data_IF_764856426980
#
_entry.id   IF_764856426980
#
_cell.length_a   1.000
_cell.length_b   1.000
_cell.length_c   1.000
_cell.angle_alpha   90.00
_cell.angle_beta   90.00
_cell.angle_gamma   90.00
#
_symmetry.space_group_name_H-M   'P 1'
#
loop_
_entity.id
_entity.type
_entity.pdbx_description
1 polymer ?
#
# COMPACT_ATOMS: atom_id res chain seq x y z
N UNK A 1 29.82 17.83 -11.43
CA UNK A 1 28.90 18.50 -10.16
C UNK A 1 28.02 18.71 -10.24
N UNK A 2 27.15 17.65 -10.26
CA UNK A 2 25.53 18.50 -9.60
C UNK A 2 25.51 19.13 -8.63
N UNK A 3 25.42 20.06 -8.62
CA UNK A 3 25.06 20.84 -7.13
C UNK A 3 24.08 21.17 -6.55
N UNK A 4 23.55 19.81 -5.65
CA UNK A 4 22.85 19.70 -4.99
C UNK A 4 22.61 21.33 -4.30
N UNK A 5 21.21 21.99 -4.23
CA UNK A 5 20.91 23.55 -3.66
C UNK A 5 19.94 22.54 -2.67
N UNK A 6 20.20 22.89 -1.28
CA UNK A 6 19.16 22.55 -0.36
C UNK A 6 18.68 24.31 0.52
N UNK A 7 17.57 24.16 1.12
CA UNK A 7 17.26 25.15 1.75
C UNK A 7 16.53 24.57 2.80
N UNK A 8 16.75 25.60 4.06
CA UNK A 8 15.63 24.44 5.15
C UNK A 8 14.34 25.83 5.45
N UNK A 9 13.23 25.13 5.50
CA UNK A 9 11.87 25.56 5.79
C UNK A 9 11.62 24.86 7.08
N UNK A 10 11.10 26.09 7.96
CA UNK A 10 10.32 26.10 9.29
C UNK A 10 8.98 26.44 9.08
N UNK A 11 7.68 25.64 8.93
CA UNK A 11 6.32 25.64 9.34
C UNK A 11 5.70 26.23 10.42
N UNK A 12 4.75 26.25 10.84
CA UNK A 12 4.16 25.88 12.17
C UNK A 12 4.28 24.58 12.08
N UNK A 13 3.71 24.08 11.43
CA UNK A 13 3.29 22.81 11.32
C UNK A 13 4.79 21.44 10.93
N UNK A 14 5.33 21.48 10.38
CA UNK A 14 6.30 20.73 9.67
C UNK A 14 8.28 21.53 9.58
N UNK A 15 8.49 20.89 9.69
CA UNK A 15 10.07 20.85 8.82
C UNK A 15 10.75 20.44 7.91
N UNK A 16 11.26 21.21 6.81
CA UNK A 16 11.25 20.98 5.72
C UNK A 16 12.71 21.68 5.47
N UNK A 17 12.98 20.56 4.13
CA UNK A 17 14.25 20.51 3.48
C UNK A 17 14.23 20.38 1.86
N UNK A 18 14.09 21.83 1.28
CA UNK A 18 14.03 22.20 -0.23
C UNK A 18 14.98 21.50 -0.86
N UNK A 19 15.16 20.45 -1.79
CA UNK A 19 16.47 19.98 -2.34
C UNK A 19 16.54 20.10 -4.09
N UNK A 20 16.89 21.06 -4.52
CA UNK A 20 16.81 21.13 -6.17
C UNK A 20 18.27 20.40 -6.58
N UNK A 21 17.96 18.93 -7.00
CA UNK A 21 18.75 17.87 -6.77
C UNK A 21 19.46 18.35 -8.42
N UNK A 22 18.86 18.44 -9.45
CA UNK A 22 19.50 19.08 -10.85
C UNK A 22 18.34 20.10 -11.80
N UNK A 23 18.02 20.40 -12.79
CA UNK A 23 17.09 20.80 -13.56
C UNK A 23 16.03 20.10 -13.61
N UNK A 24 15.52 18.74 -13.55
CA UNK A 24 15.05 18.27 -13.82
C UNK A 24 14.18 17.28 -12.73
N UNK A 25 14.80 17.25 -12.02
CA UNK A 25 14.70 17.03 -10.16
C UNK A 25 14.48 17.56 -8.90
N UNK A 26 13.59 17.45 -8.23
CA UNK A 26 13.63 18.36 -6.98
C UNK A 26 12.47 17.77 -6.08
N UNK A 27 12.88 17.71 -4.78
CA UNK A 27 12.18 17.14 -3.49
C UNK A 27 11.95 17.89 -2.47
N UNK A 28 10.95 17.67 -1.56
CA UNK A 28 10.87 18.26 -0.11
C UNK A 28 10.75 17.45 0.43
N UNK A 29 11.87 16.89 2.03
CA UNK A 29 12.02 16.39 2.83
C UNK A 29 10.96 16.88 3.80
N UNK A 30 9.95 15.92 4.47
CA UNK A 30 9.28 16.77 5.42
C UNK A 30 9.53 16.37 6.87
N UNK A 31 9.74 16.50 8.13
CA UNK A 31 9.69 15.77 9.34
C UNK A 31 8.56 16.69 9.71
N UNK A 32 7.73 15.65 9.84
CA UNK A 32 6.33 15.91 11.18
C UNK A 32 6.68 15.69 12.49
N UNK A 33 6.07 16.85 13.46
CA UNK A 33 6.42 16.71 14.93
C UNK A 33 5.97 15.84 15.55
N UNK A 34 5.11 15.07 14.90
CA UNK A 34 4.27 14.27 15.96
C UNK A 34 3.60 13.02 15.22
N UNK A 35 4.98 12.72 14.11
CA UNK A 35 4.31 10.99 12.93
C UNK A 35 6.28 10.92 13.22
N UNK A 36 6.58 9.37 13.11
CA UNK A 36 7.64 8.77 13.14
C UNK A 36 7.70 8.59 11.43
N UNK A 37 7.52 9.41 11.09
CA UNK A 37 7.80 9.15 9.66
C UNK A 37 8.88 10.35 8.65
N UNK A 38 9.37 10.13 7.89
CA UNK A 38 10.27 10.84 6.70
C UNK A 38 9.31 10.78 5.34
N UNK A 39 8.31 11.90 5.33
CA UNK A 39 8.12 12.29 4.35
C UNK A 39 9.30 12.82 2.58
N UNK A 40 9.17 12.16 1.45
CA UNK A 40 9.75 12.58 0.47
C UNK A 40 8.76 13.12 -0.40
N UNK A 41 8.42 14.40 -0.82
CA UNK A 41 7.55 15.02 -1.84
C UNK A 41 8.53 15.11 -3.47
N UNK A 42 8.73 14.84 -4.09
CA UNK A 42 9.59 14.37 -5.50
C UNK A 42 8.64 15.16 -6.63
N UNK A 43 9.69 15.81 -7.70
CA UNK A 43 9.38 16.29 -8.58
C UNK A 43 10.18 15.76 -10.05
N UNK A 44 9.80 15.09 -10.76
CA UNK A 44 11.19 14.78 -11.59
C UNK A 44 10.10 14.95 -13.24
N UNK A 45 11.16 15.65 -13.68
CA UNK A 45 10.64 15.79 -15.91
C UNK A 45 11.08 17.58 -15.17
N UNK A 46 10.87 17.97 -17.03
CA UNK A 46 11.28 17.07 -18.09
C UNK A 46 12.32 16.19 -17.90
N UNK A 47 12.47 14.95 -18.40
CA UNK A 47 13.50 14.26 -18.55
C UNK A 47 14.44 14.75 -19.72
N UNK A 48 15.51 14.94 -19.74
CA UNK A 48 16.18 15.76 -21.21
C UNK A 48 16.38 14.54 -21.71
N UNK A 49 16.93 14.84 -23.05
CA UNK A 49 16.71 13.87 -24.20
C UNK A 49 17.60 14.23 -25.54
N UNK A 50 17.92 15.41 -25.41
CA UNK A 50 18.70 15.78 -26.40
C UNK A 50 19.98 15.35 -26.76
N UNK A 51 20.54 14.83 -25.51
CA UNK A 51 21.78 13.74 -25.15
C UNK A 51 21.67 12.83 -26.45
N UNK A 52 20.27 11.74 -26.73
CA UNK A 52 19.69 10.76 -27.04
C UNK A 52 19.96 9.88 -26.66
N UNK A 53 20.32 9.95 -24.85
CA UNK A 53 20.17 8.49 -24.14
C UNK A 53 18.84 8.89 -23.24
N UNK A 54 18.07 7.87 -23.62
CA UNK A 54 16.87 7.46 -22.43
C UNK A 54 17.74 7.31 -20.82
N UNK A 55 16.68 7.82 -19.85
CA UNK A 55 16.87 7.85 -18.76
C UNK A 55 15.82 7.05 -17.86
N UNK A 56 16.55 6.35 -17.07
CA UNK A 56 15.32 6.13 -16.25
C UNK A 56 16.33 6.56 -14.79
N UNK A 57 15.08 7.36 -13.63
CA UNK A 57 15.48 8.05 -12.82
C UNK A 57 15.13 7.35 -11.33
N UNK A 58 16.15 6.87 -10.64
CA UNK A 58 15.53 6.64 -9.24
C UNK A 58 15.98 7.26 -7.97
N UNK A 59 15.14 6.69 -7.05
CA UNK A 59 15.43 7.52 -5.37
C UNK A 59 15.98 6.15 -4.87
N UNK A 60 16.97 6.44 -4.04
CA UNK A 60 17.62 5.30 -3.33
C UNK A 60 17.95 5.54 -2.02
N UNK A 61 18.04 5.02 -1.23
CA UNK A 61 18.11 5.24 0.37
C UNK A 61 19.06 3.63 0.83
N UNK A 62 19.87 4.56 1.41
CA UNK A 62 21.26 3.73 1.94
C UNK A 62 21.56 4.01 2.98
N UNK A 63 21.64 2.52 3.60
CA UNK A 63 21.51 2.66 5.39
C UNK A 63 23.40 1.37 5.57
N UNK A 64 23.39 1.73 6.95
CA UNK A 64 24.49 0.74 7.07
C UNK A 64 24.15 -0.58 7.66
N UNK A 65 22.52 -1.37 7.36
CA UNK A 65 21.81 -2.83 7.96
C UNK A 65 22.36 -3.53 6.89
N UNK A 66 22.86 -4.59 7.71
CA UNK A 66 23.44 -6.12 7.26
C UNK A 66 22.55 -7.04 6.47
N UNK A 67 22.04 -6.58 5.34
CA UNK A 67 20.46 -7.34 5.02
C UNK A 67 20.93 -8.96 4.15
N UNK A 68 22.33 -8.78 3.80
CA UNK A 68 22.99 -10.34 3.56
C UNK A 68 21.86 -10.48 2.23
N UNK A 69 21.41 -9.66 1.47
CA UNK A 69 21.02 -9.71 0.03
C UNK A 69 19.23 -9.69 0.02
N UNK A 70 18.42 -10.05 1.63
CA UNK A 70 17.07 -9.96 1.38
C UNK A 70 16.65 -8.82 1.44
N UNK A 71 15.71 -8.70 0.89
CA UNK A 71 14.49 -7.27 1.33
C UNK A 71 12.86 -8.26 0.99
N UNK A 72 12.06 -7.36 1.12
CA UNK A 72 10.54 -7.62 1.10
C UNK A 72 9.90 -6.78 -0.20
N UNK A 73 9.12 -7.15 -0.73
CA UNK A 73 7.90 -6.37 -1.61
C UNK A 73 6.81 -6.96 -1.41
N UNK A 74 5.42 -6.13 -1.16
CA UNK A 74 4.52 -6.26 -1.36
C UNK A 74 4.06 -7.22 -2.52
N UNK A 75 3.05 -7.56 -2.66
CA UNK A 75 1.96 -8.29 -3.59
C UNK A 75 0.76 -8.03 -3.70
N UNK A 76 0.19 -6.89 -4.36
CA UNK A 76 -1.06 -6.16 -5.02
C UNK A 76 -1.36 -5.34 -3.46
N UNK A 77 -0.54 -4.83 -2.87
CA UNK A 77 -0.76 -4.01 -1.96
C UNK A 77 -1.32 -4.68 -0.15
N UNK A 78 -0.70 -6.37 -0.74
CA UNK A 78 -1.28 -7.39 0.55
C UNK A 78 0.05 -7.94 1.11
N UNK A 79 0.31 -9.17 1.14
CA UNK A 79 1.07 -9.91 1.80
C UNK A 79 2.71 -9.16 1.19
N UNK A 80 3.67 -9.46 2.07
CA UNK A 80 5.06 -9.14 1.46
C UNK A 80 5.95 -10.70 1.58
N UNK A 81 6.18 -10.42 0.33
CA UNK A 81 7.07 -11.60 -0.64
C UNK A 81 8.45 -11.04 0.08
N UNK A 82 9.09 -12.16 0.76
CA UNK A 82 10.52 -12.23 0.67
C UNK A 82 11.26 -12.19 -0.48
N UNK A 83 11.95 -11.35 -1.11
CA UNK A 83 13.13 -11.52 -2.39
C UNK A 83 14.42 -11.73 -1.81
N UNK A 84 15.21 -12.09 -2.64
CA UNK A 84 16.74 -12.54 -2.47
C UNK A 84 17.68 -12.07 -3.47
N UNK A 85 17.95 -11.08 -4.13
CA UNK A 85 19.44 -10.56 -4.90
C UNK A 85 19.88 -11.99 -5.76
N UNK A 86 19.71 -11.94 -6.68
CA UNK A 86 20.80 -12.93 -7.46
C UNK A 86 20.16 -14.49 -7.49
N UNK A 87 18.71 -14.76 -6.93
CA UNK A 87 18.41 -15.67 -6.71
C UNK A 87 17.08 -15.92 -7.33
N UNK A 88 16.39 -17.03 -7.72
CA UNK A 88 15.69 -17.58 -7.95
C UNK A 88 15.26 -19.24 -7.39
N UNK A 89 14.07 -19.40 -6.93
CA UNK A 89 13.58 -20.39 -5.94
C UNK A 89 13.37 -21.85 -6.58
N UNK A 90 12.98 -21.87 -7.71
CA UNK A 90 12.43 -22.89 -8.39
C UNK A 90 13.60 -23.16 -10.11
N UNK A 91 14.81 -22.55 -9.66
CA UNK A 91 15.86 -22.90 -10.97
C UNK A 91 17.17 -22.08 -10.47
N UNK A 92 18.49 -22.67 -10.91
CA UNK A 92 19.38 -22.02 -10.71
C UNK A 92 19.85 -20.64 -11.89
N UNK A 93 19.50 -19.67 -11.07
CA UNK A 93 19.27 -18.55 -11.81
C UNK A 93 21.00 -18.35 -12.46
N UNK A 94 21.53 -18.15 -13.85
CA UNK A 94 22.89 -17.62 -13.88
C UNK A 94 22.63 -15.62 -13.92
N UNK A 95 23.39 -15.00 -13.65
CA UNK A 95 22.94 -13.49 -13.64
C UNK A 95 23.46 -13.12 -14.11
N UNK A 96 22.88 -12.98 -15.61
CA UNK A 96 22.97 -11.72 -16.89
C UNK A 96 22.58 -10.15 -16.79
N UNK A 97 21.98 -9.68 -15.72
CA UNK A 97 21.24 -9.04 -15.65
C UNK A 97 21.39 -8.39 -14.40
N UNK A 98 22.67 -7.53 -13.20
CA UNK A 98 22.73 -7.27 -12.33
C UNK A 98 21.97 -6.78 -11.31
N UNK A 99 20.98 -5.88 -12.00
CA UNK A 99 20.28 -4.84 -11.93
C UNK A 99 18.71 -5.24 -11.96
N UNK A 100 18.23 -5.12 -13.29
CA UNK A 100 17.22 -5.50 -13.98
C UNK A 100 16.23 -6.57 -13.87
N UNK A 101 17.30 -7.47 -13.57
CA UNK A 101 17.02 -8.86 -12.67
C UNK A 101 16.52 -9.20 -11.67
N UNK A 102 16.39 -8.26 -10.66
CA UNK A 102 16.63 -7.72 -9.48
C UNK A 102 15.27 -6.69 -8.73
N UNK A 103 14.79 -6.18 -9.72
CA UNK A 103 14.13 -5.10 -9.89
C UNK A 103 11.91 -6.21 -9.49
N UNK A 104 11.29 -5.72 -8.65
CA UNK A 104 10.24 -6.25 -8.27
C UNK A 104 9.42 -5.01 -8.74
N UNK A 105 7.93 -5.62 -8.59
CA UNK A 105 6.67 -4.54 -8.71
C UNK A 105 6.59 -3.84 -7.29
N UNK A 106 6.37 -3.04 -6.77
CA UNK A 106 6.66 -2.73 -5.46
C UNK A 106 4.57 -1.54 -5.67
N UNK A 107 3.64 -2.15 -5.15
CA UNK A 107 2.28 -1.11 -5.12
C UNK A 107 2.24 -0.49 -4.21
N UNK A 108 2.83 -1.19 -2.67
CA UNK A 108 2.69 -0.29 -1.89
C UNK A 108 3.71 0.06 -0.54
N UNK A 109 4.83 -0.93 -0.56
CA UNK A 109 5.87 -0.47 0.45
C UNK A 109 6.86 -2.04 -0.54
N UNK A 110 8.18 -1.44 0.20
CA UNK A 110 9.15 -2.20 -0.33
C UNK A 110 10.09 -2.12 1.54
N UNK A 111 10.76 -2.99 1.79
CA UNK A 111 11.21 -2.99 2.89
C UNK A 111 12.49 -3.98 2.89
N UNK A 112 13.60 -3.09 4.12
CA UNK A 112 15.08 -4.06 4.66
C UNK A 112 14.89 -4.46 5.79
N UNK A 113 14.93 -5.51 6.19
CA UNK A 113 15.86 -6.00 7.79
C UNK A 113 16.93 -6.24 8.48
N UNK A 114 17.40 -5.70 9.22
CA UNK A 114 18.80 -6.61 10.05
C UNK A 114 18.51 -7.16 11.54
N UNK A 115 18.03 -8.13 11.24
CA UNK A 115 18.04 -8.72 12.61
C UNK A 115 18.76 -8.91 13.84
N UNK A 116 20.08 -8.72 13.50
CA UNK A 116 21.18 -8.21 14.78
C UNK A 116 21.29 -7.04 15.81
N UNK A 117 20.31 -6.16 14.47
CA UNK A 117 20.13 -4.54 14.85
C UNK A 117 18.59 -4.62 15.43
N UNK A 118 17.81 -5.51 15.41
CA UNK A 118 15.81 -5.01 15.80
C UNK A 118 15.51 -4.19 14.27
N UNK A 119 16.53 -3.95 13.75
CA UNK A 119 15.74 -2.68 12.94
C UNK A 119 15.10 -2.76 11.42
N UNK A 120 13.98 -2.83 11.00
CA UNK A 120 13.53 -2.51 9.68
C UNK A 120 13.23 -1.49 8.98
N UNK A 121 13.66 -0.89 8.03
CA UNK A 121 13.24 0.57 7.18
C UNK A 121 12.34 -0.11 6.06
N UNK A 122 11.30 0.60 5.83
CA UNK A 122 9.99 0.63 4.78
C UNK A 122 9.91 1.58 4.10
N UNK A 123 10.26 1.59 2.78
CA UNK A 123 9.30 2.78 1.92
C UNK A 123 8.04 2.52 1.56
N UNK A 124 7.77 3.24 1.83
CA UNK A 124 5.69 3.21 1.36
C UNK A 124 5.41 4.13 0.10
N UNK A 125 5.12 3.69 -0.80
CA UNK A 125 5.28 4.69 -2.26
C UNK A 125 3.42 4.84 -2.71
N UNK A 126 3.43 5.91 -2.97
CA UNK A 126 1.85 6.38 -3.29
C UNK A 126 1.40 5.57 -4.93
N UNK A 127 2.23 5.18 -5.76
CA UNK A 127 1.98 4.26 -7.27
C UNK A 127 2.40 3.29 -6.77
N UNK A 128 2.14 2.34 -8.16
CA UNK A 128 2.78 1.49 -8.24
C UNK A 128 4.18 1.76 -9.33
N UNK A 129 5.02 0.96 -8.69
CA UNK A 129 6.77 1.18 -9.07
C UNK A 129 7.31 -0.32 -9.44
N UNK A 130 8.56 0.21 -9.91
CA UNK A 130 9.82 -0.69 -10.25
C UNK A 130 10.62 -0.59 -8.76
N UNK A 131 10.86 -1.62 -8.03
CA UNK A 131 12.13 -1.00 -6.80
C UNK A 131 13.06 -2.49 -6.77
N UNK A 132 13.69 -2.00 -5.69
CA UNK A 132 14.66 -3.35 -5.58
C UNK A 132 15.91 -2.94 -4.11
N UNK A 133 16.30 -3.63 -3.67
CA UNK A 133 17.85 -3.98 -2.76
C UNK A 133 18.76 -4.44 -3.48
N UNK A 134 19.17 -3.19 -4.41
CA UNK A 134 21.09 -3.76 -5.37
C UNK A 134 22.15 -3.94 -4.49
N UNK A 135 22.09 -3.16 -3.49
CA UNK A 135 23.04 -3.75 -2.39
C UNK A 135 22.70 -4.05 -0.87
N UNK A 136 23.74 -4.42 0.28
CA UNK A 136 23.08 -4.41 1.55
C UNK A 136 22.90 -3.16 2.21
N UNK A 137 21.90 -3.15 2.59
CA UNK A 137 21.43 -1.77 3.16
C UNK A 137 20.71 -0.96 2.58
N UNK A 138 20.61 -0.94 1.32
CA UNK A 138 20.23 -0.17 0.13
C UNK A 138 18.69 -0.57 -0.03
N UNK A 139 17.59 0.54 -0.80
CA UNK A 139 16.12 0.09 -1.08
C UNK A 139 16.45 0.94 -2.70
N UNK A 140 15.70 0.65 -3.55
CA UNK A 140 15.37 2.19 -4.44
C UNK A 140 14.01 1.76 -5.10
N UNK A 141 13.58 2.87 -5.89
CA UNK A 141 12.64 2.61 -6.37
C UNK A 141 12.48 3.82 -8.11
N UNK A 142 12.38 3.15 -8.84
CA UNK A 142 11.92 3.97 -10.07
C UNK A 142 10.87 5.18 -10.35
N UNK A 143 11.13 6.19 -10.30
CA UNK A 143 9.99 7.39 -10.39
C UNK A 143 10.11 7.82 -11.35
N UNK A 144 10.46 7.80 -12.55
CA UNK A 144 9.89 7.77 -13.77
C UNK A 144 11.20 7.46 -14.67
N UNK A 145 10.63 7.28 -15.92
CA UNK A 145 11.57 6.71 -17.06
C UNK A 145 11.15 7.48 -18.51
N UNK A 146 12.36 7.58 -19.19
CA UNK A 146 12.31 8.46 -20.88
C UNK A 146 12.98 6.96 -21.78
N UNK A 147 13.04 6.48 -22.41
CA UNK A 147 13.28 5.82 -23.45
C UNK A 147 12.67 6.29 -24.73
N UNK A 148 13.99 6.17 -25.88
CA UNK A 148 13.73 6.81 -26.94
C UNK A 148 13.94 5.40 -28.11
N UNK A 149 13.85 3.98 -27.62
CA UNK A 149 13.78 2.78 -28.35
C UNK A 149 12.92 2.28 -27.80
N UNK A 150 12.10 1.30 -28.94
CA UNK A 150 10.54 0.59 -28.59
C UNK A 150 11.69 -0.50 -28.33
N UNK A 151 11.16 -1.74 -27.41
CA UNK A 151 11.59 -3.16 -26.89
C UNK A 151 10.83 -4.30 -27.51
N UNK A 152 10.62 -3.53 -28.82
CA UNK A 152 9.75 -4.88 -29.57
C UNK A 152 9.06 -5.95 -29.06
N UNK A 153 8.48 -5.29 -28.06
CA UNK A 153 7.26 -6.36 -27.53
C UNK A 153 5.68 -5.62 -28.15
N UNK A 154 5.66 -5.11 -28.93
CA UNK A 154 4.51 -5.23 -30.03
C UNK A 154 3.70 -3.43 -29.61
N UNK A 155 4.17 -2.66 -29.04
CA UNK A 155 3.17 -1.32 -28.59
C UNK A 155 4.03 -0.30 -29.81
N UNK A 156 4.90 -0.97 -30.55
CA UNK A 156 5.88 -0.09 -31.34
C UNK A 156 5.70 1.27 -30.99
N UNK A 157 5.93 1.90 -30.16
CA UNK A 157 5.94 3.08 -29.63
C UNK A 157 7.37 3.35 -27.95
N UNK A 158 8.54 3.86 -28.91
CA UNK A 158 9.47 4.19 -27.38
C UNK A 158 8.03 4.73 -26.32
N UNK A 159 8.77 4.30 -24.67
CA UNK A 159 8.15 5.27 -23.84
C UNK A 159 8.94 6.52 -23.63
N UNK A 160 8.78 7.17 -24.55
CA UNK A 160 8.97 8.54 -24.35
C UNK A 160 7.77 9.84 -24.75
N UNK A 161 7.21 9.30 -23.19
CA UNK A 161 5.52 10.67 -22.94
C UNK A 161 6.06 12.41 -23.49
N UNK A 162 5.18 12.65 -24.21
CA UNK A 162 6.03 14.65 -24.57
C UNK A 162 5.27 15.64 -23.34
N UNK A 163 4.18 15.26 -22.42
CA UNK A 163 3.60 15.90 -21.64
C UNK A 163 2.82 16.94 -21.92
N UNK A 164 2.65 17.95 -21.40
CA UNK A 164 1.91 18.92 -22.27
C UNK A 164 1.77 19.73 -22.76
N UNK A 165 3.31 20.26 -22.49
CA UNK A 165 4.59 21.02 -23.43
C UNK A 165 5.30 20.61 -24.39
N UNK A 166 4.99 19.56 -24.57
CA UNK A 166 5.75 18.86 -25.35
C UNK A 166 7.30 18.63 -25.46
N UNK A 167 7.66 18.60 -24.17
CA UNK A 167 9.35 18.92 -24.05
C UNK A 167 9.79 17.66 -22.62
N UNK A 168 8.59 16.40 -22.41
CA UNK A 168 8.39 15.66 -21.52
C UNK A 168 7.25 15.55 -20.25
N UNK A 169 6.63 14.38 -20.27
CA UNK A 169 5.94 14.13 -18.67
C UNK A 169 6.57 14.72 -17.47
N UNK A 170 6.32 15.26 -17.40
CA UNK A 170 6.40 15.36 -15.09
C UNK A 170 5.64 14.99 -14.77
N UNK A 171 6.04 14.05 -13.58
CA UNK A 171 5.68 13.84 -12.29
C UNK A 171 5.79 13.69 -11.12
N UNK A 172 4.92 14.36 -10.10
CA UNK A 172 5.11 14.27 -9.01
C UNK A 172 4.32 13.19 -7.98
N UNK A 173 5.51 12.66 -7.32
CA UNK A 173 4.91 11.71 -6.07
C UNK A 173 5.75 11.73 -4.62
N UNK A 174 4.71 11.02 -3.83
CA UNK A 174 6.00 10.86 -2.80
C UNK A 174 5.85 9.50 -2.10
N UNK A 175 7.04 9.73 -1.02
CA UNK A 175 7.52 8.70 -0.17
C UNK A 175 7.23 8.39 1.35
N UNK A 176 7.23 7.52 1.91
CA UNK A 176 7.36 7.42 3.33
C UNK A 176 7.85 6.66 3.62
N UNK A 177 9.03 7.28 4.69
CA UNK A 177 10.12 5.99 4.86
C UNK A 177 9.89 6.30 6.02
N UNK A 178 9.83 5.04 6.84
CA UNK A 178 9.94 4.86 8.56
C UNK A 178 10.71 3.51 8.76
N UNK A 179 11.49 3.58 10.01
CA UNK A 179 12.60 3.18 10.78
C UNK A 179 11.90 2.91 11.70
N UNK A 180 11.91 1.48 12.10
CA UNK A 180 10.83 0.49 13.12
C UNK A 180 11.79 -0.90 13.91
N UNK A 181 11.51 -0.95 15.50
CA UNK A 181 11.93 -2.14 15.48
C UNK A 181 11.36 -3.70 14.25
N UNK A 182 11.88 -4.70 14.75
CA UNK A 182 10.84 -5.69 13.93
C UNK A 182 9.81 -6.09 14.32
N UNK A 183 9.68 -5.93 15.68
CA UNK A 183 8.34 -6.32 16.46
C UNK A 183 6.96 -5.22 16.23
N UNK A 184 7.48 -3.93 15.89
CA UNK A 184 6.63 -3.07 15.63
C UNK A 184 6.46 -2.79 14.36
N UNK A 185 7.33 -2.92 13.58
CA UNK A 185 7.44 -2.58 11.99
C UNK A 185 5.81 -3.59 11.16
N UNK A 186 5.52 -3.63 11.44
CA UNK A 186 3.93 -4.17 10.60
C UNK A 186 3.17 -3.36 11.54
N UNK A 187 3.20 -3.31 12.08
CA UNK A 187 2.00 -2.40 13.24
C UNK A 187 1.58 -1.07 12.09
N UNK A 188 3.11 -0.80 12.06
CA UNK A 188 3.55 0.63 11.48
C UNK A 188 3.00 0.91 10.25
N UNK A 189 3.52 -0.14 9.62
CA UNK A 189 4.05 -0.05 7.76
C UNK A 189 2.53 -0.85 7.27
N UNK A 190 1.77 -1.29 7.65
CA UNK A 190 0.38 -1.49 7.13
C UNK A 190 -0.91 -0.64 7.44
N UNK A 191 -0.73 -0.28 8.54
CA UNK A 191 -1.81 0.90 8.99
C UNK A 191 -1.48 2.05 7.92
N UNK A 192 -0.02 2.77 7.66
CA UNK A 192 0.42 3.83 6.80
C UNK A 192 0.04 3.70 5.07
N UNK A 193 0.36 2.24 5.02
CA UNK A 193 -0.30 1.88 3.53
C UNK A 193 -1.92 2.11 3.11
N UNK A 194 -2.52 2.08 4.10
CA UNK A 194 -3.72 2.37 3.68
C UNK A 194 -4.21 3.81 4.61
N UNK A 195 -3.22 4.25 5.02
CA UNK A 195 -3.03 6.43 5.02
C UNK A 195 -2.79 6.82 4.30
N UNK A 196 -1.79 6.11 3.30
CA UNK A 196 -1.34 6.58 1.84
C UNK A 196 -2.75 6.47 0.31
N UNK A 197 -2.88 5.08 0.38
CA UNK A 197 -3.94 4.76 -0.35
C UNK A 197 -5.64 5.66 -0.22
N UNK A 198 -5.87 5.68 0.98
CA UNK A 198 -7.05 5.83 1.50
C UNK A 198 -6.78 7.57 2.04
N UNK A 199 -6.12 8.46 1.39
CA UNK A 199 -5.74 9.66 1.54
C UNK A 199 -7.59 10.77 1.29
N UNK A 200 -7.65 11.41 2.80
CA UNK A 200 -8.80 12.25 3.22
C UNK A 200 -9.25 12.84 1.27
N UNK A 201 -10.49 12.48 1.10
CA UNK A 201 -11.21 13.20 0.42
C UNK A 201 -11.42 14.88 0.63
N UNK A 202 -10.50 15.55 0.23
CA UNK A 202 -11.07 17.13 0.19
C UNK A 202 -12.46 17.79 -0.03
N UNK A 203 -13.51 18.19 0.71
CA UNK A 203 -14.57 18.81 -0.11
C UNK A 203 -14.44 20.59 -0.03
N UNK A 204 -14.81 21.44 -0.41
CA UNK A 204 -15.29 23.22 -0.53
C UNK A 204 -16.75 23.23 -0.63
N UNK A 205 -16.74 24.28 0.06
CA UNK A 205 -18.12 24.54 -0.41
C UNK A 205 -18.05 26.48 0.33
N UNK A 206 -18.84 27.00 -0.83
CA UNK A 206 -18.90 28.33 -0.56
C UNK A 206 -19.82 28.70 0.44
N UNK A 207 -19.69 29.52 1.39
CA UNK A 207 -20.57 29.72 3.09
C UNK A 207 -20.72 31.33 2.49
N UNK A 208 -22.14 31.60 2.94
CA UNK A 208 -21.88 33.03 3.65
C UNK A 208 -22.28 33.09 5.23
N UNK A 209 -21.44 34.24 5.76
CA UNK A 209 -20.98 33.89 7.05
C UNK A 209 -20.12 33.82 7.43
N UNK A 210 -20.13 32.84 8.60
CA UNK A 210 -18.65 32.73 9.65
C UNK A 210 -18.49 31.38 9.63
N UNK A 211 -17.63 30.49 10.38
CA UNK A 211 -16.67 28.83 9.65
C UNK A 211 -18.05 28.33 10.84
N UNK A 212 -18.21 29.17 12.00
CA UNK A 212 -19.09 28.70 13.40
C UNK A 212 -20.29 28.91 12.90
N UNK A 213 -20.76 30.01 12.10
CA UNK A 213 -22.28 29.65 11.57
C UNK A 213 -22.96 28.66 10.57
N UNK A 214 -22.10 28.25 9.84
CA UNK A 214 -21.71 27.04 9.13
C UNK A 214 -21.83 26.01 9.61
N UNK A 215 -20.75 25.70 10.74
CA UNK A 215 -20.61 24.46 11.46
C UNK A 215 -22.05 24.49 12.19
N UNK A 216 -22.48 25.43 12.53
CA UNK A 216 -23.56 25.49 13.79
C UNK A 216 -25.33 25.03 12.96
N UNK A 217 -24.99 25.45 11.73
CA UNK A 217 -26.38 25.17 10.87
C UNK A 217 -26.68 23.71 9.84
N UNK A 218 -25.22 23.56 9.99
CA UNK A 218 -25.07 22.35 8.82
C UNK A 218 -24.60 20.94 10.22
N UNK A 219 -24.62 19.83 9.39
CA UNK A 219 -23.73 18.42 9.46
C UNK A 219 -22.45 18.73 9.21
N UNK A 220 -21.42 19.04 10.17
CA UNK A 220 -20.69 19.07 9.48
C UNK A 220 -19.31 17.67 9.81
N UNK A 221 -19.84 16.71 10.54
CA UNK A 221 -19.38 15.80 11.01
C UNK A 221 -20.67 14.49 10.94
N UNK A 222 -19.76 13.32 10.32
CA UNK A 222 -20.25 12.22 10.05
C UNK A 222 -19.49 11.03 10.49
N UNK A 223 -19.97 9.97 11.29
CA UNK A 223 -19.45 8.49 11.41
C UNK A 223 -19.79 7.63 11.17
N UNK A 224 -19.81 6.58 9.95
CA UNK A 224 -20.73 5.19 9.51
C UNK A 224 -20.62 4.60 10.67
N UNK A 225 -19.55 4.34 10.79
CA UNK A 225 -19.38 2.95 12.01
C UNK A 225 -20.23 3.71 13.73
N UNK A 226 -20.13 2.58 14.18
CA UNK A 226 -20.76 2.58 15.88
C UNK A 226 -19.80 2.42 16.74
N UNK A 227 -18.54 2.05 16.35
CA UNK A 227 -16.80 1.79 16.62
C UNK A 227 -16.53 1.70 16.11
N UNK A 228 -15.06 1.93 15.91
CA UNK A 228 -13.91 1.28 15.31
C UNK A 228 -13.47 0.00 15.35
N UNK A 229 -13.32 -0.27 13.86
CA UNK A 229 -13.16 -1.01 13.82
C UNK A 229 -11.67 -1.81 14.70
N UNK A 230 -11.25 -3.14 14.81
CA UNK A 230 -10.14 -3.95 15.39
C UNK A 230 -9.03 -3.43 14.56
N UNK A 231 -7.88 -2.92 15.08
CA UNK A 231 -7.01 -2.77 13.94
C UNK A 231 -6.30 -3.84 12.91
N UNK A 232 -6.89 -4.97 13.03
CA UNK A 232 -6.57 -5.96 12.25
C UNK A 232 -7.32 -6.09 11.15
N UNK A 233 -8.53 -4.96 11.00
CA UNK A 233 -9.83 -5.24 10.30
C UNK A 233 -9.83 -4.28 9.38
N UNK A 234 -9.92 -4.15 7.94
CA UNK A 234 -9.99 -3.24 7.35
C UNK A 234 -11.94 -3.42 6.59
N UNK A 235 -12.35 -2.71 6.24
CA UNK A 235 -13.52 -2.60 5.71
C UNK A 235 -13.20 -2.39 3.81
N UNK A 236 -12.96 -3.43 3.37
CA UNK A 236 -12.42 -3.41 2.05
C UNK A 236 -13.99 -2.76 1.23
N UNK A 237 -14.78 -3.05 1.38
CA UNK A 237 -15.94 -2.47 0.49
C UNK A 237 -17.04 -2.33 1.02
N UNK A 238 -17.75 -1.45 0.50
CA UNK A 238 -19.15 -1.14 1.41
C UNK A 238 -20.07 -0.90 0.08
N UNK A 239 -21.08 -1.38 -0.73
CA UNK A 239 -21.82 -1.22 -1.47
C UNK A 239 -22.67 -1.31 -2.01
N UNK A 240 -23.89 -0.54 -2.05
CA UNK A 240 -25.49 -0.24 -1.88
C UNK A 240 -25.87 -1.65 -3.56
N UNK A 241 -26.06 -2.75 -3.31
CA UNK A 241 -26.68 -3.29 -4.49
C UNK A 241 -28.09 -3.39 -4.85
N UNK A 242 -29.45 -3.29 -4.20
CA UNK A 242 -30.22 -3.01 -4.27
C UNK A 242 -31.05 -2.94 -3.19
N UNK A 243 -32.43 -2.04 -3.18
CA UNK A 243 -32.72 -1.91 -2.66
C UNK A 243 -32.20 -1.47 -0.70
N UNK A 244 -32.78 -2.21 -0.37
CA UNK A 244 -31.70 -2.51 1.26
C UNK A 244 -30.52 -3.73 1.42
N UNK A 245 -30.23 -3.70 0.52
CA UNK A 245 -29.39 -5.25 0.33
C UNK A 245 -27.37 -4.32 -0.16
N UNK A 246 -26.76 -4.67 0.63
CA UNK A 246 -25.94 -3.76 0.47
C UNK A 246 -24.13 -5.17 0.43
N UNK A 247 -23.59 -5.32 -0.75
CA UNK A 247 -22.40 -5.67 -0.83
C UNK A 247 -20.59 -5.34 0.32
N UNK A 248 -20.78 -5.85 1.15
CA UNK A 248 -19.58 -5.84 1.95
C UNK A 248 -18.63 -6.82 2.10
N UNK A 249 -17.19 -6.32 2.32
CA UNK A 249 -16.02 -7.19 1.89
C UNK A 249 -15.36 -6.54 3.53
N UNK A 250 -14.56 -7.84 4.47
CA UNK A 250 -13.88 -7.53 5.28
C UNK A 250 -12.62 -7.81 5.25
N UNK A 251 -11.89 -7.28 5.18
CA UNK A 251 -10.48 -8.25 5.36
C UNK A 251 -9.52 -8.27 6.79
N UNK A 252 -9.06 -8.83 7.35
CA UNK A 252 -7.65 -8.79 8.26
C UNK A 252 -6.54 -9.00 7.36
N UNK A 253 -5.80 -8.04 7.15
CA UNK A 253 -4.82 -7.29 6.33
C UNK A 253 -3.12 -7.49 6.86
N UNK A 254 -3.24 -8.48 8.00
CA UNK A 254 -1.74 -8.84 8.77
C UNK A 254 -1.66 -10.27 8.42
N UNK A 255 -0.28 -10.53 8.12
CA UNK A 255 -0.33 -11.98 7.98
C UNK A 255 0.11 -12.77 8.60
N UNK A 256 0.42 -13.79 8.93
CA UNK A 256 0.84 -15.06 9.98
C UNK A 256 2.01 -14.26 10.59
N UNK A 257 1.84 -14.43 11.98
CA UNK A 257 3.32 -14.22 12.36
C UNK A 257 3.65 -12.45 12.19
N UNK A 258 3.28 -11.60 11.73
CA UNK A 258 3.76 -10.39 11.26
C UNK A 258 3.92 -9.61 12.55
N UNK A 259 2.83 -9.72 13.15
CA UNK A 259 2.93 -9.09 14.38
C UNK A 259 2.29 -9.90 15.85
N UNK A 260 3.03 -9.65 16.92
CA UNK A 260 2.40 -11.06 18.23
C UNK A 260 1.05 -10.51 18.73
N UNK A 261 0.78 -8.97 18.33
CA UNK A 261 -0.41 -8.75 18.87
C UNK A 261 -1.84 -9.03 17.75
N UNK A 262 -1.47 -8.37 16.53
CA UNK A 262 -2.36 -8.02 15.15
C UNK A 262 -2.45 -9.21 14.29
N UNK A 263 -1.40 -10.12 14.19
CA UNK A 263 -1.49 -11.71 13.67
C UNK A 263 -2.56 -12.55 14.11
N UNK A 264 -3.55 -12.54 14.69
CA UNK A 264 -4.76 -13.20 15.50
C UNK A 264 -5.99 -13.28 14.95
N UNK A 265 -6.82 -14.28 15.00
CA UNK A 265 -8.04 -14.47 14.51
C UNK A 265 -9.02 -13.25 15.27
N UNK A 266 -9.69 -12.62 14.99
CA UNK A 266 -10.70 -11.53 15.39
C UNK A 266 -11.83 -11.35 15.04
N UNK A 267 -13.10 -11.30 15.59
CA UNK A 267 -14.03 -11.62 15.83
C UNK A 267 -14.87 -10.18 15.18
N UNK A 268 -15.89 -9.66 14.22
CA UNK A 268 -16.53 -8.57 14.15
C UNK A 268 -17.83 -8.97 14.27
N UNK A 269 -18.82 -8.04 14.68
CA UNK A 269 -20.45 -8.17 14.98
C UNK A 269 -20.85 -7.25 14.15
N UNK A 270 -21.36 -8.04 12.57
CA UNK A 270 -21.95 -7.06 11.86
C UNK A 270 -23.23 -6.16 12.16
N UNK A 271 -23.86 -6.84 13.13
CA UNK A 271 -25.38 -6.64 13.28
C UNK A 271 -25.44 -4.63 13.48
N UNK A 272 -24.80 -4.21 14.31
CA UNK A 272 -24.82 -3.18 15.20
C UNK A 272 -23.26 -2.61 14.54
N UNK A 273 -22.95 -3.06 13.86
CA UNK A 273 -21.86 -2.12 12.77
C UNK A 273 -21.64 -0.81 12.50
N UNK A 274 -23.09 -0.25 12.17
CA UNK A 274 -23.45 0.77 10.98
C UNK A 274 -24.52 1.71 11.61
N UNK A 275 -24.12 3.29 11.93
CA UNK A 275 -24.61 4.07 12.29
C UNK A 275 -25.94 4.20 11.57
N UNK A 276 -26.09 4.13 10.44
CA UNK A 276 -26.95 4.39 9.87
C UNK A 276 -28.14 3.79 9.22
N UNK A 277 -27.62 2.38 9.83
CA UNK A 277 -28.57 0.69 9.60
C UNK A 277 -28.39 -0.15 10.31
N UNK A 278 -29.02 -1.24 10.52
CA UNK A 278 -28.60 -2.23 11.39
C UNK A 278 -29.30 -3.51 10.54
N UNK A 279 -27.81 -4.47 10.26
CA UNK A 279 -27.56 -5.53 9.70
C UNK A 279 -29.04 -6.87 10.34
N UNK A 280 -29.81 -7.02 9.33
CA UNK A 280 -30.71 -8.07 9.71
C UNK A 280 -30.39 -9.65 9.16
N UNK A 281 -29.46 -9.69 7.78
CA UNK A 281 -29.16 -11.01 7.66
C UNK A 281 -28.01 -10.83 6.85
N UNK A 282 -26.93 -11.80 7.07
CA UNK A 282 -26.26 -11.81 6.20
C UNK A 282 -25.49 -13.23 5.62
N UNK A 283 -25.45 -12.91 4.07
CA UNK A 283 -25.01 -14.18 3.02
C UNK A 283 -23.86 -14.18 2.92
N UNK A 284 -22.89 -15.30 2.85
CA UNK A 284 -21.36 -15.36 2.67
C UNK A 284 -21.42 -15.88 1.73
N UNK A 285 -20.51 -14.82 0.42
CA UNK A 285 -20.76 -15.71 -1.10
C UNK A 285 -18.76 -15.65 -1.14
N UNK A 286 -18.67 -16.49 -2.60
CA UNK A 286 -17.36 -15.97 -2.67
C UNK A 286 -17.05 -14.66 -3.39
N UNK A 287 -15.49 -14.65 -3.14
CA UNK A 287 -14.86 -12.80 -3.33
C UNK A 287 -15.73 -11.90 -4.40
N UNK A 288 -16.31 -12.90 -5.51
CA UNK A 288 -16.77 -12.07 -6.55
C UNK A 288 -18.31 -11.70 -6.58
N UNK A 289 -18.69 -12.26 -5.19
CA UNK A 289 -20.13 -12.02 -5.01
C UNK A 289 -21.07 -13.13 -5.85
N UNK A 290 -20.58 -14.02 -6.24
CA UNK A 290 -21.54 -14.01 -7.47
C UNK A 290 -21.91 -15.97 -6.83
N UNK A 291 -21.63 -16.73 -6.13
CA UNK A 291 -21.72 -17.57 -5.57
C UNK A 291 -22.03 -17.90 -3.70
N UNK A 292 -22.87 -18.84 -3.37
CA UNK A 292 -22.70 -19.15 -1.71
C UNK A 292 -21.66 -19.61 -1.24
N UNK A 293 -21.22 -19.31 -0.87
CA UNK A 293 -19.47 -20.22 -0.41
C UNK A 293 -19.66 -21.51 0.17
N UNK A 294 -20.77 -21.48 0.76
CA UNK A 294 -21.16 -23.02 1.11
C UNK A 294 -21.54 -24.11 -0.38
N UNK A 295 -21.78 -23.86 -1.16
CA UNK A 295 -21.74 -23.96 -2.75
C UNK A 295 -20.40 -24.36 -3.29
N UNK A 296 -19.06 -23.61 -2.50
CA UNK A 296 -18.01 -24.31 -3.34
C UNK A 296 -17.53 -25.40 -3.22
N UNK A 297 -17.25 -26.20 -4.23
CA UNK A 297 -15.77 -27.41 -4.22
C UNK A 297 -14.86 -27.43 -4.43
N UNK A 298 -13.88 -27.69 -3.82
CA UNK A 298 -12.04 -27.63 -4.15
C UNK A 298 -11.80 -28.56 -4.63
N UNK A 299 -11.39 -29.04 -5.62
CA UNK A 299 -10.62 -29.76 -6.64
C UNK A 299 -9.54 -30.49 -5.73
N UNK A 300 -9.36 -31.60 -5.32
CA UNK A 300 -8.47 -31.76 -4.31
C UNK A 300 -7.27 -32.69 -5.42
N UNK A 301 -6.17 -32.55 -5.09
CA UNK A 301 -4.97 -32.29 -6.10
C UNK A 301 -3.99 -33.13 -5.68
N UNK A 302 -3.31 -34.41 -5.70
CA UNK A 302 -2.26 -35.03 -5.21
C UNK A 302 -0.62 -33.94 -5.76
N UNK A 303 -0.06 -32.95 -4.86
CA UNK A 303 0.55 -32.08 -4.61
C UNK A 303 2.41 -32.69 -4.22
N UNK A 304 3.20 -32.40 -5.03
CA UNK A 304 4.77 -33.07 -4.37
C UNK A 304 4.99 -31.61 -3.33
N UNK A 305 4.27 -30.90 -2.56
CA UNK A 305 4.15 -29.66 -2.07
C UNK A 305 3.92 -30.34 -0.95
N UNK A 306 4.86 -29.79 0.58
CA UNK A 306 4.97 -30.17 2.11
C UNK A 306 3.53 -30.71 2.35
N UNK A 307 3.44 -31.91 2.82
CA UNK A 307 2.35 -32.15 3.42
C UNK A 307 1.56 -31.75 4.97
N UNK A 308 2.60 -30.51 5.38
CA UNK A 308 2.44 -29.61 6.36
C UNK A 308 1.41 -27.90 5.61
N UNK A 309 0.84 -28.74 4.63
CA UNK A 309 -0.11 -26.85 4.59
C UNK A 309 -0.84 -26.97 5.84
N UNK A 310 -0.64 -25.35 5.97
CA UNK A 310 -1.45 -25.08 7.21
C UNK A 310 -2.77 -24.46 6.89
N UNK A 311 -3.75 -25.04 6.60
CA UNK A 311 -4.84 -24.43 6.10
C UNK A 311 -5.66 -24.31 7.23
N UNK A 312 -5.73 -22.72 7.75
CA UNK A 312 -6.71 -22.30 8.96
C UNK A 312 -7.80 -22.53 9.02
N UNK A 313 -8.34 -23.62 9.41
CA UNK A 313 -9.68 -23.73 9.92
C UNK A 313 -10.86 -22.51 9.81
N UNK A 314 -11.19 -22.32 8.72
CA UNK A 314 -12.49 -21.10 8.54
C UNK A 314 -13.81 -21.31 9.79
N UNK A 315 -14.03 -20.34 10.37
CA UNK A 315 -15.01 -20.05 11.30
C UNK A 315 -16.19 -20.06 10.43
N UNK A 316 -17.75 -21.03 10.10
CA UNK A 316 -18.31 -20.03 9.64
C UNK A 316 -19.11 -18.96 10.18
N UNK A 317 -19.83 -18.29 9.39
CA UNK A 317 -20.91 -17.20 9.59
C UNK A 317 -21.69 -17.83 10.63
N UNK A 318 -21.53 -16.95 11.95
CA UNK A 318 -23.13 -17.39 12.75
C UNK A 318 -24.06 -16.33 12.67
N UNK A 319 -25.25 -17.49 11.63
CA UNK A 319 -26.21 -16.28 11.41
C UNK A 319 -27.54 -16.07 12.41
N UNK A 320 -27.15 -16.56 13.80
CA UNK A 320 -27.86 -16.37 14.67
C UNK A 320 -27.73 -14.60 15.29
N UNK A 321 -26.46 -14.47 15.50
CA UNK A 321 -25.53 -13.46 15.95
C UNK A 321 -24.98 -12.60 15.05
N UNK A 322 -24.77 -12.79 13.60
CA UNK A 322 -24.04 -12.25 12.82
C UNK A 322 -23.06 -11.88 12.78
N UNK A 323 -22.14 -12.47 13.63
CA UNK A 323 -20.68 -12.26 13.87
C UNK A 323 -19.96 -13.39 12.59
N UNK A 324 -18.84 -12.34 12.50
CA UNK A 324 -17.93 -12.81 11.30
C UNK A 324 -16.19 -12.83 12.04
N UNK A 325 -16.02 -13.87 12.16
CA UNK A 325 -14.19 -14.31 12.60
C UNK A 325 -13.23 -14.24 11.27
N UNK A 326 -12.38 -13.14 11.32
CA UNK A 326 -11.19 -13.46 10.24
C UNK A 326 -10.19 -14.16 10.80
N UNK A 327 -9.62 -14.94 10.29
CA UNK A 327 -8.27 -15.43 10.24
C UNK A 327 -7.14 -14.41 9.10
N UNK A 328 -5.62 -14.37 9.87
CA UNK A 328 -4.72 -13.54 9.39
C UNK A 328 -4.96 -13.67 8.01
N UNK A 329 -4.61 -12.65 6.78
CA UNK A 329 -5.56 -12.65 5.20
C UNK A 329 -6.25 -13.13 5.07
N UNK A 330 -7.12 -13.19 5.51
CA UNK A 330 -8.70 -13.35 4.89
C UNK A 330 -9.35 -12.31 4.28
N UNK A 331 -9.89 -12.23 3.26
CA UNK A 331 -10.83 -11.50 2.77
C UNK A 331 -12.33 -12.27 2.69
N UNK A 332 -13.54 -11.92 3.67
CA UNK A 332 -14.56 -12.49 3.61
C UNK A 332 -15.57 -11.32 3.13
N UNK A 333 -16.43 -12.02 2.17
CA UNK A 333 -17.66 -11.31 1.53
C UNK A 333 -18.70 -11.84 1.61
N UNK A 334 -19.84 -10.60 2.04
CA UNK A 334 -21.15 -11.20 2.56
C UNK A 334 -22.31 -10.20 1.70
N UNK A 335 -23.39 -10.46 1.28
CA UNK A 335 -24.71 -9.74 0.77
C UNK A 335 -25.21 -9.71 2.15
N UNK A 336 -25.67 -8.14 2.45
CA UNK A 336 -26.07 -8.04 3.85
C UNK A 336 -27.61 -7.60 3.44
N UNK A 337 -28.29 -7.90 4.55
CA UNK A 337 -30.04 -7.42 4.37
C UNK A 337 -29.80 -6.50 5.80
N UNK A 338 -30.51 -4.74 5.33
CA UNK A 338 -30.65 -4.12 6.30
C UNK A 338 -31.52 -3.53 6.35
N UNK A 339 -31.80 -3.51 7.63
CA UNK A 339 -33.07 -1.57 7.94
C UNK A 339 -32.67 -0.42 8.41
N UNK A 340 -33.05 0.42 8.09
CA UNK A 340 -32.82 2.15 9.05
C UNK A 340 -32.73 1.83 10.04
N UNK A 341 -31.93 2.56 10.58
CA UNK A 341 -31.96 2.31 12.18
C UNK A 341 -32.98 3.18 13.04
#
# INVERSE_FOLDING_TARGET
KVGLQSELVETSDAKEVHQKVNDYVSQVIRIWPNRDVIEFDFVVGPIPVDDKFGKEIISRWETNLTTNGHFYTDANGRQLLERRRDYRKTWNYNVNEEISGNYYPVNSRIAIKDEKQDIQVTVLNDRSQGGSSIKDGSVELMLHRRDLIDDNFGVAEALNEPGVDGKGLQVRGKFWVVITSLAEAAEVHREMAYDILLEPSLTFAKISGSVEEYVKSHKTQYSGLTKELPKNVHLLTLEQWKGSSYLIRLEHFYQQKESQSLSKSVTVDLKELFTPFVVTQAVETTLSATKDVKSVKRLQFESNADKNRFEPKRVELNADDLTVTLNPMEIRTFIITTKPR
#
